data_IF_620882707469
#
_entry.id   IF_620882707469
#
_cell.length_a   1.000
_cell.length_b   1.000
_cell.length_c   1.000
_cell.angle_alpha   90.00
_cell.angle_beta   90.00
_cell.angle_gamma   90.00
#
_symmetry.space_group_name_H-M   'P 1'
#
loop_
_entity.id
_entity.type
_entity.pdbx_description
1 polymer ?
#
# COMPACT_ATOMS: atom_id res chain seq x y z
N UNK A 1 -23.19 -2.24 23.14
CA UNK A 1 -21.88 -2.29 23.00
C UNK A 1 -21.63 -3.75 21.79
N UNK A 2 -21.87 -3.82 21.31
CA UNK A 2 -21.41 -5.03 20.01
C UNK A 2 -20.11 -5.70 19.82
N UNK A 3 -20.04 -6.63 20.44
CA UNK A 3 -18.37 -6.84 20.56
C UNK A 3 -18.01 -7.72 19.28
N UNK A 4 -17.57 -6.39 17.92
CA UNK A 4 -16.98 -6.91 16.87
C UNK A 4 -16.18 -8.07 16.68
N UNK A 5 -16.95 -8.85 16.53
CA UNK A 5 -16.05 -10.48 16.00
C UNK A 5 -14.70 -10.09 14.95
N UNK A 6 -13.70 -10.11 15.19
CA UNK A 6 -12.50 -9.85 14.36
C UNK A 6 -13.20 -10.69 13.19
N UNK A 7 -12.82 -9.80 12.18
CA UNK A 7 -13.20 -10.60 10.60
C UNK A 7 -11.83 -11.67 10.60
N UNK A 8 -12.07 -13.14 10.09
CA UNK A 8 -11.33 -13.86 10.08
C UNK A 8 -10.22 -13.60 8.43
N UNK A 9 -9.16 -12.88 8.94
CA UNK A 9 -8.37 -12.70 7.76
C UNK A 9 -7.38 -14.04 7.17
N UNK A 10 -8.34 -14.87 5.98
CA UNK A 10 -7.11 -15.49 5.39
C UNK A 10 -6.21 -15.51 4.16
N UNK A 11 -5.70 -14.31 4.98
CA UNK A 11 -4.57 -13.86 3.68
C UNK A 11 -3.40 -13.86 4.61
N UNK A 12 -2.01 -14.57 4.42
CA UNK A 12 -1.10 -14.70 4.63
C UNK A 12 0.67 -13.98 4.24
N UNK A 13 1.31 -13.38 4.78
CA UNK A 13 2.54 -12.78 4.09
C UNK A 13 3.06 -13.09 2.87
N UNK A 14 3.07 -14.42 2.57
CA UNK A 14 3.35 -14.89 1.26
C UNK A 14 2.53 -14.97 0.09
N UNK A 15 1.56 -14.86 0.75
CA UNK A 15 0.51 -14.89 -0.78
C UNK A 15 0.28 -13.59 -1.46
N UNK A 16 0.26 -13.61 -2.59
CA UNK A 16 0.53 -12.65 -3.84
C UNK A 16 -0.38 -11.16 -3.82
N UNK A 17 -0.09 -9.89 -3.15
CA UNK A 17 -1.02 -8.86 -3.56
C UNK A 17 -0.79 -7.92 -4.00
N UNK A 18 0.04 -7.69 -5.42
CA UNK A 18 -0.18 -7.15 -6.82
C UNK A 18 0.65 -8.00 -7.50
N UNK A 19 0.13 -7.40 -9.00
CA UNK A 19 1.05 -7.84 -10.25
C UNK A 19 0.57 -6.29 -10.95
N UNK A 20 1.80 -6.01 -11.32
CA UNK A 20 2.24 -5.01 -12.13
C UNK A 20 3.54 -5.39 -13.52
N UNK A 21 2.56 -4.42 -14.47
CA UNK A 21 3.36 -5.01 -16.24
C UNK A 21 4.29 -4.41 -16.26
N UNK A 22 5.51 -4.64 -16.61
CA UNK A 22 6.07 -3.93 -17.43
C UNK A 22 6.90 -4.01 -18.85
N UNK A 23 7.33 -3.40 -19.64
CA UNK A 23 7.38 -3.70 -20.99
C UNK A 23 7.51 -5.13 -21.37
N UNK A 24 9.09 -4.99 -20.94
CA UNK A 24 9.81 -6.47 -21.32
C UNK A 24 10.58 -6.37 -22.45
N UNK A 25 11.70 -6.44 -22.47
CA UNK A 25 12.95 -6.27 -23.33
C UNK A 25 12.59 -7.38 -24.52
N UNK A 26 11.26 -8.31 -24.29
CA UNK A 26 11.13 -9.55 -25.95
C UNK A 26 10.22 -8.23 -26.53
N UNK A 27 9.35 -6.95 -25.93
CA UNK A 27 8.36 -6.52 -26.71
C UNK A 27 6.95 -7.65 -25.99
N UNK A 28 6.98 -8.43 -25.13
CA UNK A 28 5.34 -9.08 -24.79
C UNK A 28 5.59 -8.29 -23.02
N UNK A 29 4.90 -7.79 -22.13
CA UNK A 29 5.10 -7.42 -20.86
C UNK A 29 4.85 -8.48 -19.68
N UNK A 30 5.58 -8.14 -18.83
CA UNK A 30 6.26 -9.44 -17.90
C UNK A 30 4.91 -8.96 -16.44
N UNK A 31 4.21 -9.74 -15.97
CA UNK A 31 3.89 -9.41 -15.05
C UNK A 31 4.50 -9.96 -13.42
N UNK A 32 4.80 -8.57 -12.81
CA UNK A 32 6.02 -9.04 -11.31
C UNK A 32 4.91 -9.05 -10.30
N UNK A 33 5.13 -9.86 -9.64
CA UNK A 33 4.28 -10.64 -8.73
C UNK A 33 5.31 -10.26 -7.66
N UNK A 34 4.24 -9.55 -6.70
CA UNK A 34 4.69 -9.05 -5.30
C UNK A 34 3.90 -9.55 -4.26
N UNK A 35 4.21 -10.03 -2.89
CA UNK A 35 3.92 -10.80 -1.81
C UNK A 35 3.33 -9.18 -0.86
N UNK A 36 2.34 -9.83 0.10
CA UNK A 36 1.91 -9.20 0.99
C UNK A 36 2.81 -8.85 1.79
N UNK A 37 3.98 -9.65 2.25
CA UNK A 37 4.94 -9.16 3.39
C UNK A 37 6.20 -8.56 2.47
N UNK A 38 5.75 -7.96 1.09
CA UNK A 38 6.73 -7.33 0.91
C UNK A 38 6.44 -6.16 0.49
N UNK A 39 5.09 -5.30 0.89
CA UNK A 39 4.47 -4.22 0.47
C UNK A 39 4.69 -4.30 1.96
N UNK A 40 4.45 -4.77 3.57
CA UNK A 40 4.22 -4.60 5.35
C UNK A 40 6.07 -4.36 4.61
N UNK A 41 7.06 -4.46 4.10
CA UNK A 41 8.36 -4.55 4.80
C UNK A 41 8.81 -3.20 4.09
N UNK A 42 8.31 -2.33 3.07
CA UNK A 42 8.27 -1.27 2.45
C UNK A 42 8.03 -0.29 3.56
N UNK A 43 6.43 -0.40 4.02
CA UNK A 43 6.02 0.77 4.61
C UNK A 43 6.85 1.06 6.31
N UNK A 44 7.37 -0.40 7.11
CA UNK A 44 7.94 -0.44 8.53
C UNK A 44 9.46 0.18 7.50
N UNK A 45 9.67 0.11 7.04
CA UNK A 45 11.42 0.22 6.69
C UNK A 45 11.44 2.27 5.98
N UNK A 46 10.37 2.03 5.77
CA UNK A 46 10.15 3.58 5.62
C UNK A 46 9.11 4.56 6.78
N UNK A 47 8.71 4.07 7.82
CA UNK A 47 7.97 4.50 8.37
C UNK A 47 8.77 5.66 9.75
N UNK A 48 9.78 5.62 9.94
CA UNK A 48 11.15 6.21 10.49
C UNK A 48 11.35 6.82 10.22
N UNK A 49 11.71 7.12 8.43
CA UNK A 49 12.54 7.93 8.04
C UNK A 49 11.99 9.16 7.92
N UNK A 50 10.12 8.72 7.49
CA UNK A 50 9.16 10.23 7.15
C UNK A 50 8.52 10.64 8.32
N UNK A 51 8.00 9.88 9.59
CA UNK A 51 7.75 10.67 10.29
C UNK A 51 6.21 10.92 10.48
N UNK A 52 5.29 10.01 9.42
CA UNK A 52 4.16 10.29 9.25
C UNK A 52 3.16 9.97 10.26
N UNK A 53 1.91 10.91 10.65
CA UNK A 53 1.18 10.59 11.76
C UNK A 53 -0.48 10.85 11.22
N UNK A 54 -1.46 10.84 11.99
CA UNK A 54 -2.76 10.68 11.67
C UNK A 54 -3.73 12.22 10.81
N UNK A 55 -2.71 13.10 11.40
CA UNK A 55 -2.96 14.34 10.54
C UNK A 55 -2.49 14.72 9.36
N UNK A 56 -1.78 13.68 8.54
CA UNK A 56 -1.30 13.73 7.09
C UNK A 56 -1.86 13.68 6.03
N UNK A 57 -1.81 14.11 5.29
CA UNK A 57 -2.68 13.68 4.30
C UNK A 57 -1.59 13.09 2.78
N UNK A 58 -1.87 11.96 2.54
CA UNK A 58 -1.17 12.11 1.21
C UNK A 58 -1.21 12.05 -0.24
N UNK A 59 -0.50 11.96 -0.99
CA UNK A 59 -0.78 12.60 -1.94
C UNK A 59 -0.98 11.07 -2.77
N UNK A 60 -1.87 10.76 -3.76
CA UNK A 60 -1.88 9.53 -4.90
C UNK A 60 -1.95 10.29 -6.05
N UNK A 61 -0.61 10.20 -6.70
CA UNK A 61 -0.32 10.82 -7.77
C UNK A 61 0.03 10.04 -8.70
N UNK A 62 1.17 9.05 -8.74
CA UNK A 62 1.40 8.26 -9.82
C UNK A 62 0.51 7.18 -10.20
N UNK A 63 0.45 6.93 -11.19
CA UNK A 63 -0.85 5.48 -12.20
C UNK A 63 -0.58 4.49 -11.09
N UNK A 64 -1.62 4.18 -10.75
CA UNK A 64 -1.99 2.47 -9.94
C UNK A 64 -1.51 1.66 -10.73
N UNK A 65 -0.87 1.48 -11.64
CA UNK A 65 -0.09 0.83 -12.86
C UNK A 65 1.71 0.92 -12.42
N UNK A 66 1.93 2.02 -11.74
CA UNK A 66 3.06 2.06 -11.36
C UNK A 66 3.83 1.68 -10.16
N UNK A 67 4.72 0.81 -9.51
CA UNK A 67 5.15 0.61 -8.14
C UNK A 67 5.12 1.63 -7.35
N UNK A 68 5.87 2.63 -7.55
CA UNK A 68 5.69 3.47 -6.37
C UNK A 68 3.87 4.16 -6.05
N UNK A 69 2.87 3.90 -6.66
CA UNK A 69 1.87 3.95 -5.86
C UNK A 69 1.30 2.91 -5.42
N UNK A 70 1.96 1.82 -4.97
CA UNK A 70 1.74 0.83 -3.78
C UNK A 70 1.78 1.63 -2.95
N UNK A 71 3.07 2.42 -2.53
CA UNK A 71 3.46 3.08 -1.07
C UNK A 71 2.32 4.26 -1.16
N UNK A 72 2.08 5.13 -2.09
CA UNK A 72 1.40 6.15 -1.94
C UNK A 72 -0.22 5.07 -1.29
N UNK A 73 -0.83 4.18 -1.92
CA UNK A 73 -2.28 3.53 -1.79
C UNK A 73 -2.03 3.10 -0.15
N UNK A 74 -1.48 2.40 -0.05
CA UNK A 74 -1.05 1.70 1.38
C UNK A 74 0.00 2.54 2.86
N UNK A 75 0.49 3.63 1.78
CA UNK A 75 1.59 3.93 3.74
C UNK A 75 0.05 4.97 3.97
N UNK A 76 -1.12 5.51 3.45
CA UNK A 76 -1.84 6.36 3.94
C UNK A 76 -2.87 5.18 5.14
N UNK A 77 -3.05 4.42 4.79
CA UNK A 77 -4.28 3.19 4.93
C UNK A 77 -3.57 2.92 6.37
N UNK A 78 -1.56 2.21 6.28
CA UNK A 78 -1.02 2.28 7.47
C UNK A 78 -0.63 2.81 8.79
N UNK A 79 -0.50 4.25 8.24
CA UNK A 79 -0.28 5.13 9.13
C UNK A 79 -1.61 5.79 10.09
N UNK A 80 -2.68 5.69 9.21
CA UNK A 80 -3.91 6.11 9.70
C UNK A 80 -4.31 5.05 11.27
N UNK A 81 -4.26 3.91 10.59
CA UNK A 81 -4.56 2.85 11.26
C UNK A 81 -3.90 2.52 12.70
N UNK A 82 -2.44 2.58 12.61
CA UNK A 82 -1.55 3.28 13.21
C UNK A 82 -1.35 3.75 14.24
N UNK A 83 -2.47 4.84 13.64
CA UNK A 83 -2.54 5.97 14.80
C UNK A 83 -3.74 6.30 15.43
N UNK A 84 -4.99 5.59 15.14
CA UNK A 84 -6.11 5.58 15.61
C UNK A 84 -7.07 6.83 14.93
N UNK A 85 -6.34 7.08 13.74
CA UNK A 85 -7.19 8.65 13.18
C UNK A 85 -7.00 8.22 11.69
N UNK A 86 -7.98 8.95 10.93
CA UNK A 86 -8.02 8.47 9.43
C UNK A 86 -7.28 9.49 8.72
N UNK A 87 -5.92 9.22 8.45
CA UNK A 87 -5.29 9.56 7.42
C UNK A 87 -5.91 9.35 6.04
N UNK A 88 -6.09 10.57 5.36
CA UNK A 88 -6.74 10.61 3.89
C UNK A 88 -6.07 10.46 2.70
N UNK A 89 -6.08 10.00 1.92
CA UNK A 89 -5.63 10.08 0.24
C UNK A 89 -6.22 11.37 -0.51
N UNK A 90 -5.44 12.05 -1.01
CA UNK A 90 -5.76 12.76 -1.98
C UNK A 90 -5.64 12.25 -3.14
N UNK A 91 -6.11 12.61 -4.27
CA UNK A 91 -6.23 12.53 -5.61
C UNK A 91 -5.88 13.07 -6.31
N UNK A 92 -4.03 13.16 -7.16
CA UNK A 92 -3.83 14.16 -7.87
C UNK A 92 -4.07 14.07 -8.96
N UNK A 93 -4.86 14.16 -9.47
CA UNK A 93 -5.63 13.73 -10.90
C UNK A 93 -4.89 12.96 -11.64
N UNK A 94 -5.60 11.82 -11.80
CA UNK A 94 -5.46 11.00 -12.94
C UNK A 94 -5.27 11.22 -14.53
#
# INVERSE_FOLDING_TARGET
MESGAALEVGVVPGDVAYVIYTSGSTGRPKGVLVEHGNVVNLLEGTRERFGFGSDDVWSLFHSYAFDFSVWELWGAVGVGWACGGGAACVDAFA
#
